data_IF_360088640942
#
_entry.id   IF_360088640942
#
_cell.length_a   1.000
_cell.length_b   1.000
_cell.length_c   1.000
_cell.angle_alpha   90.00
_cell.angle_beta   90.00
_cell.angle_gamma   90.00
#
_symmetry.space_group_name_H-M   'P 1'
#
loop_
_entity.id
_entity.type
_entity.pdbx_description
1 polymer ?
#
# COMPACT_ATOMS: atom_id res chain seq x y z
N UNK A 1 -0.71 -11.14 25.99
CA UNK A 1 -0.88 -9.69 25.19
C UNK A 1 0.10 -8.91 25.68
N UNK A 2 1.26 -8.28 24.61
CA UNK A 2 1.74 -7.62 24.37
C UNK A 2 2.76 -7.60 22.82
N UNK A 3 1.80 -6.73 21.85
CA UNK A 3 2.72 -6.39 20.65
C UNK A 3 2.04 -5.24 20.35
N UNK A 4 1.88 -3.93 21.09
CA UNK A 4 1.81 -2.71 20.44
C UNK A 4 2.67 -1.51 21.10
N UNK A 5 3.99 -1.98 21.39
CA UNK A 5 5.06 -0.42 21.84
C UNK A 5 5.28 -0.53 20.63
N UNK A 6 5.94 -0.91 19.11
CA UNK A 6 5.97 -0.43 17.60
C UNK A 6 5.46 0.48 17.42
N UNK A 7 4.28 0.86 17.07
CA UNK A 7 3.46 1.54 16.34
C UNK A 7 3.20 3.10 16.97
N UNK A 8 3.85 3.28 18.14
CA UNK A 8 4.10 5.04 18.27
C UNK A 8 4.81 5.94 17.62
N UNK A 9 5.96 5.45 17.24
CA UNK A 9 7.15 5.83 16.74
C UNK A 9 6.69 6.27 15.34
N UNK A 10 6.44 4.89 14.71
CA UNK A 10 6.68 4.79 13.05
C UNK A 10 5.68 6.05 12.85
N UNK A 11 4.29 6.15 13.60
CA UNK A 11 2.79 6.69 12.93
C UNK A 11 3.22 8.47 13.78
N UNK A 12 4.23 8.59 14.37
CA UNK A 12 4.45 10.11 14.56
C UNK A 12 5.34 10.53 13.88
N UNK A 13 6.34 9.50 13.11
CA UNK A 13 7.31 9.81 12.03
C UNK A 13 5.98 9.82 10.69
N UNK A 14 5.47 9.06 10.63
CA UNK A 14 4.21 9.67 9.02
C UNK A 14 3.71 11.22 9.29
N UNK A 15 2.95 11.60 10.10
CA UNK A 15 2.49 12.87 10.03
C UNK A 15 3.68 13.47 10.25
N UNK A 16 4.53 13.80 10.89
CA UNK A 16 5.95 14.94 10.80
C UNK A 16 6.01 14.70 9.28
N UNK A 17 5.91 14.02 8.65
CA UNK A 17 6.45 13.78 6.86
C UNK A 17 5.12 14.03 6.21
N UNK A 18 4.25 14.56 6.51
CA UNK A 18 3.16 14.58 5.91
C UNK A 18 2.75 16.33 5.30
N UNK A 19 3.07 16.38 4.67
CA UNK A 19 2.92 18.02 3.72
C UNK A 19 1.27 18.24 3.31
N UNK A 20 0.60 17.32 2.72
CA UNK A 20 -0.50 17.40 2.21
C UNK A 20 -1.39 16.99 2.70
N UNK A 21 -2.90 17.39 2.59
CA UNK A 21 -4.12 16.69 3.35
C UNK A 21 -4.55 15.30 3.17
N UNK A 22 -3.81 14.76 1.73
CA UNK A 22 -3.70 13.14 1.57
C UNK A 22 -3.17 12.42 2.12
N UNK A 23 -1.69 12.85 2.62
CA UNK A 23 -0.62 12.17 3.23
C UNK A 23 -1.15 12.24 4.25
N UNK A 24 -1.98 13.23 5.21
CA UNK A 24 -2.28 13.06 6.72
C UNK A 24 -3.30 12.11 6.44
N UNK A 25 -4.49 11.89 5.65
CA UNK A 25 -5.26 11.07 5.78
C UNK A 25 -4.75 9.63 5.44
N UNK A 26 -3.31 9.25 4.65
CA UNK A 26 -3.12 8.35 4.75
C UNK A 26 -2.17 7.79 6.04
N UNK A 27 -1.54 8.42 7.00
CA UNK A 27 -0.99 8.47 8.05
C UNK A 27 -2.37 8.10 8.87
N UNK A 28 -3.27 8.33 9.20
CA UNK A 28 -4.49 8.08 9.81
C UNK A 28 -5.22 6.67 9.39
N UNK A 29 -5.07 6.51 8.23
CA UNK A 29 -5.26 5.14 7.77
C UNK A 29 -4.32 3.84 7.91
N UNK A 30 -3.22 4.25 7.91
CA UNK A 30 -2.09 3.47 8.25
C UNK A 30 -2.12 3.84 10.35
N UNK A 31 -2.71 4.26 10.95
CA UNK A 31 -2.71 4.07 12.41
C UNK A 31 -3.80 3.35 12.39
N UNK A 32 -4.78 3.09 12.21
CA UNK A 32 -6.00 2.34 11.86
C UNK A 32 -6.20 0.87 11.40
N UNK A 33 -4.86 0.42 10.38
CA UNK A 33 -4.32 -0.57 10.13
C UNK A 33 -5.29 -0.98 8.75
N UNK A 34 -5.70 0.08 7.93
CA UNK A 34 -6.40 0.28 7.09
C UNK A 34 -5.69 0.76 5.97
N UNK A 35 -4.03 0.87 5.89
CA UNK A 35 -3.42 1.34 5.19
C UNK A 35 -3.09 -0.04 3.95
N UNK A 36 -3.36 -1.28 4.47
CA UNK A 36 -2.91 -2.35 4.29
C UNK A 36 -2.19 -2.80 2.45
N UNK A 37 -3.63 -2.01 1.73
CA UNK A 37 -3.61 -2.13 -0.01
C UNK A 37 -3.07 -1.00 -0.34
N UNK A 38 -2.72 0.18 0.09
CA UNK A 38 -1.76 0.99 -0.04
C UNK A 38 -0.27 0.84 -0.44
N UNK A 39 0.31 1.55 -1.68
CA UNK A 39 1.81 1.63 -1.81
C UNK A 39 2.31 2.33 -0.46
N UNK A 40 3.95 2.13 0.06
CA UNK A 40 4.71 2.10 0.94
C UNK A 40 4.39 3.88 1.03
N UNK A 41 4.36 4.76 2.18
CA UNK A 41 4.18 6.32 2.46
C UNK A 41 5.43 7.04 0.92
N UNK A 42 6.27 6.82 1.13
CA UNK A 42 7.06 7.62 -0.11
C UNK A 42 6.91 7.16 -1.33
N UNK A 43 6.42 6.10 -1.55
CA UNK A 43 5.73 5.81 -2.46
C UNK A 43 4.27 7.03 -3.46
N UNK A 44 3.47 6.15 -2.42
CA UNK A 44 2.12 7.25 -2.42
C UNK A 44 2.36 8.76 -2.63
N UNK A 45 3.54 9.51 -1.48
CA UNK A 45 3.69 10.88 -2.14
C UNK A 45 4.15 11.14 -3.39
N UNK A 46 4.70 10.69 -3.85
CA UNK A 46 5.28 10.79 -5.15
C UNK A 46 4.25 10.98 -5.91
N UNK A 47 2.87 10.54 -6.15
CA UNK A 47 2.12 10.68 -7.03
C UNK A 47 1.10 12.41 -6.72
N UNK A 48 0.28 12.03 -7.86
CA UNK A 48 -0.49 13.79 -8.07
C UNK A 48 -1.40 13.53 -6.97
N UNK A 49 -1.95 14.70 -6.68
CA UNK A 49 -3.00 15.12 -5.79
C UNK A 49 -4.30 13.66 -6.10
N UNK A 50 -4.58 13.69 -7.71
CA UNK A 50 -6.06 13.28 -8.31
C UNK A 50 -5.27 11.64 -7.89
N UNK A 51 -4.43 11.25 -7.84
CA UNK A 51 -4.10 9.54 -7.81
C UNK A 51 -3.94 8.85 -6.31
N UNK A 52 -3.51 10.15 -5.24
CA UNK A 52 -3.58 9.97 -3.88
C UNK A 52 -4.95 10.05 -3.85
N UNK A 53 -6.03 10.70 -3.84
CA UNK A 53 -7.18 11.04 -3.53
C UNK A 53 -7.91 9.39 -4.07
N UNK A 54 -8.04 8.96 -5.17
CA UNK A 54 -7.70 7.66 -5.88
C UNK A 54 -7.84 6.62 -4.85
N UNK A 55 -6.39 6.54 -4.69
CA UNK A 55 -6.07 5.52 -3.68
C UNK A 55 -6.77 5.58 -2.48
N UNK A 56 -6.56 6.94 -1.70
CA UNK A 56 -7.45 6.96 -0.30
C UNK A 56 -9.31 6.12 -0.85
N UNK A 57 -9.46 7.19 -1.14
CA UNK A 57 -11.16 6.90 -1.61
C UNK A 57 -11.88 6.08 -0.83
N UNK A 58 -12.10 4.29 -1.53
CA UNK A 58 -12.23 3.35 -0.83
C UNK A 58 -11.93 2.81 0.80
N UNK A 59 -10.04 2.82 1.27
CA UNK A 59 -9.61 2.92 2.75
C UNK A 59 -10.37 3.59 3.69
N UNK A 60 -10.60 4.90 3.20
CA UNK A 60 -10.77 6.89 4.30
C UNK A 60 -12.44 6.17 3.88
N UNK A 61 -13.57 5.78 3.22
CA UNK A 61 -14.88 5.51 3.08
C UNK A 61 -14.76 4.37 4.34
N UNK A 62 -14.17 3.50 4.89
CA UNK A 62 -14.57 2.46 5.57
C UNK A 62 -14.67 2.65 6.93
N UNK A 63 -13.75 3.92 7.40
CA UNK A 63 -13.45 4.38 8.24
C UNK A 63 -14.61 6.07 8.86
N UNK A 64 -14.99 6.06 7.88
CA UNK A 64 -15.70 7.23 7.56
C UNK A 64 -15.17 8.89 7.43
N UNK A 65 -13.68 8.47 6.71
CA UNK A 65 -13.32 9.90 6.08
C UNK A 65 -13.90 10.21 4.81
N UNK A 66 -14.67 11.62 4.83
CA UNK A 66 -14.97 11.82 3.23
C UNK A 66 -14.04 12.74 2.92
N UNK A 67 -13.01 12.07 1.69
CA UNK A 67 -12.41 13.12 0.92
C UNK A 67 -12.82 13.85 -0.35
N UNK A 68 -12.29 15.03 -0.44
CA UNK A 68 -12.40 16.12 -1.34
C UNK A 68 -11.89 15.56 -2.73
N UNK A 69 -12.58 15.32 -3.59
CA UNK A 69 -12.25 15.00 -4.88
C UNK A 69 -11.20 16.05 -5.60
N UNK A 70 -10.08 16.41 -5.82
CA UNK A 70 -9.77 17.60 -6.28
C UNK A 70 -10.15 17.49 -8.12
N UNK A 71 -10.94 18.58 -8.15
CA UNK A 71 -11.18 18.45 -10.07
C UNK A 71 -10.50 18.74 -10.69
N UNK A 72 -10.89 17.87 -11.97
CA UNK A 72 -9.63 17.57 -13.02
C UNK A 72 -9.26 18.29 -13.81
N UNK A 73 -8.92 19.64 -13.79
CA UNK A 73 -8.69 20.47 -15.16
C UNK A 73 -7.70 19.81 -16.07
N UNK A 74 -8.89 18.66 -16.78
CA UNK A 74 -8.59 18.39 -18.14
C UNK A 74 -8.12 19.23 -18.76
N UNK A 75 -6.43 19.58 -18.66
CA UNK A 75 -5.69 20.39 -19.69
C UNK A 75 -6.33 20.00 -21.55
N UNK A 76 -7.39 20.57 -21.69
CA UNK A 76 -7.33 20.47 -23.01
C UNK A 76 -5.87 20.09 -23.90
N UNK A 77 -5.60 18.59 -24.43
CA UNK A 77 -4.68 18.66 -25.04
C UNK A 77 -5.21 18.70 -26.37
N UNK A 78 -5.21 20.03 -26.80
CA UNK A 78 -5.86 20.51 -28.32
C UNK A 78 -4.69 19.13 -29.51
N UNK A 79 -4.97 18.95 -30.17
CA UNK A 79 -4.05 17.84 -30.69
C UNK A 79 -3.85 18.28 -31.52
N UNK A 80 -2.34 18.74 -31.56
CA UNK A 80 -1.59 19.40 -32.79
C UNK A 80 -1.13 18.82 -33.66
N UNK A 81 -2.42 18.35 -34.97
CA UNK A 81 -2.34 18.02 -36.11
C UNK A 81 -0.71 17.92 -36.52
N UNK A 82 -0.39 17.42 -36.87
CA UNK A 82 1.27 16.85 -37.24
C UNK A 82 0.90 16.06 -38.68
N UNK A 83 0.81 16.70 -39.32
CA UNK A 83 1.00 15.50 -40.57
C UNK A 83 1.11 13.98 -40.79
N UNK A 84 0.30 13.12 -40.89
CA UNK A 84 1.15 12.06 -40.78
C UNK A 84 1.59 11.53 -42.11
N UNK A 85 2.99 11.04 -42.47
CA UNK A 85 2.89 10.54 -43.83
C UNK A 85 2.36 9.02 -43.66
N UNK A 86 1.68 9.05 -44.86
CA UNK A 86 0.68 7.95 -45.38
C UNK A 86 1.98 7.02 -45.54
N UNK A 87 1.82 6.02 -44.56
CA UNK A 87 2.42 4.37 -44.28
C UNK A 87 1.25 3.44 -44.99
N UNK A 88 1.70 3.53 -46.24
CA UNK A 88 1.26 2.06 -47.65
C UNK A 88 1.50 1.10 -46.45
N UNK A 89 0.23 0.40 -46.48
CA UNK A 89 0.28 -1.12 -45.86
C UNK A 89 1.25 -2.02 -46.78
N UNK A 90 2.35 -2.89 -46.36
CA UNK A 90 2.50 -3.89 -46.92
C UNK A 90 1.66 -4.87 -45.97
N UNK A 91 1.09 -5.87 -47.32
CA UNK A 91 0.66 -7.02 -47.40
C UNK A 91 0.32 -8.07 -45.82
N UNK A 92 -0.13 -8.37 -45.58
CA UNK A 92 -0.69 -9.70 -44.75
C UNK A 92 0.64 -10.62 -44.64
N UNK A 93 1.16 -11.21 -44.00
CA UNK A 93 2.04 -12.42 -43.97
C UNK A 93 0.91 -13.41 -42.68
N UNK A 94 0.63 -14.22 -43.47
CA UNK A 94 -0.06 -15.41 -42.50
C UNK A 94 1.01 -15.92 -41.93
N UNK A 95 1.08 -15.89 -40.19
CA UNK A 95 2.04 -16.58 -39.55
C UNK A 95 1.12 -17.58 -39.13
N UNK A 96 1.04 -18.67 -39.11
CA UNK A 96 0.56 -19.99 -38.66
C UNK A 96 0.99 -20.43 -37.29
N UNK A 97 -0.14 -21.02 -36.34
CA UNK A 97 0.28 -21.45 -35.20
C UNK A 97 1.35 -22.35 -34.85
N UNK A 98 2.58 -21.89 -33.75
CA UNK A 98 3.16 -23.18 -33.44
C UNK A 98 3.09 -23.36 -31.72
N UNK A 99 2.71 -24.28 -30.64
CA UNK A 99 2.29 -24.41 -29.62
C UNK A 99 3.91 -24.91 -28.94
N UNK A 100 4.66 -23.88 -27.95
CA UNK A 100 5.38 -24.76 -26.40
C UNK A 100 5.49 -23.66 -25.47
N UNK A 101 4.53 -23.91 -24.78
CA UNK A 101 5.02 -24.62 -23.38
C UNK A 101 6.41 -24.52 -22.93
N UNK A 102 6.20 -24.16 -20.98
CA UNK A 102 7.05 -24.34 -19.84
C UNK A 102 7.94 -22.68 -19.57
N UNK A 103 7.79 -22.74 -18.69
CA UNK A 103 8.36 -23.34 -17.49
C UNK A 103 7.87 -22.33 -16.67
N UNK A 104 6.67 -22.23 -15.38
CA UNK A 104 6.54 -21.33 -14.44
C UNK A 104 7.68 -22.03 -13.29
N UNK A 105 8.55 -21.03 -12.66
CA UNK A 105 9.50 -21.18 -11.15
C UNK A 105 8.47 -21.59 -10.13
N UNK A 106 8.70 -22.33 -9.24
CA UNK A 106 8.24 -23.15 -8.19
C UNK A 106 8.45 -22.37 -6.67
N UNK A 107 7.46 -22.77 -6.72
CA UNK A 107 6.80 -21.77 -5.05
C UNK A 107 8.26 -21.74 -4.17
N UNK A 108 9.07 -21.17 -3.41
CA UNK A 108 9.54 -20.88 -2.52
C UNK A 108 8.83 -20.66 -1.19
N UNK A 109 9.19 -21.74 -0.10
CA UNK A 109 8.67 -22.31 1.05
C UNK A 109 8.50 -21.34 2.08
N UNK A 110 7.45 -21.06 2.82
CA UNK A 110 6.97 -20.39 3.99
C UNK A 110 8.22 -21.26 5.10
N UNK A 111 8.90 -20.52 6.15
CA UNK A 111 9.37 -21.13 6.87
C UNK A 111 8.38 -21.23 8.66
N UNK A 112 8.25 -22.67 8.71
CA UNK A 112 7.45 -22.82 9.84
C UNK A 112 7.52 -22.58 11.34
N UNK A 113 6.77 -21.66 12.11
CA UNK A 113 6.94 -21.96 13.16
C UNK A 113 6.58 -22.98 13.70
N UNK A 114 7.95 -23.70 14.73
CA UNK A 114 7.51 -24.73 15.18
C UNK A 114 9.23 -25.18 16.07
N UNK A 115 9.34 -24.31 16.80
CA UNK A 115 10.13 -25.02 18.48
C UNK A 115 10.81 -23.80 19.02
N UNK A 116 9.71 -23.68 20.11
CA UNK A 116 10.70 -23.14 21.30
C UNK A 116 9.30 -22.62 22.53
N UNK A 117 8.45 -23.35 22.37
CA UNK A 117 7.59 -23.50 23.58
C UNK A 117 8.39 -24.42 24.79
N UNK A 118 8.90 -24.06 25.25
CA UNK A 118 9.09 -24.73 26.80
C UNK A 118 10.06 -23.77 27.73
N UNK A 119 9.61 -23.89 29.08
CA UNK A 119 10.64 -23.40 30.09
C UNK A 119 10.33 -21.18 30.14
N UNK A 120 9.25 -20.97 30.83
CA UNK A 120 9.52 -20.38 32.13
C UNK A 120 8.09 -19.67 33.22
N UNK A 121 7.24 -21.24 33.19
CA UNK A 121 6.22 -20.65 34.25
C UNK A 121 6.91 -20.97 35.66
N UNK A 122 7.48 -20.30 36.00
CA UNK A 122 7.29 -20.31 37.54
C UNK A 122 8.70 -19.01 38.01
N UNK A 123 7.85 -18.32 38.84
CA UNK A 123 8.70 -17.32 40.24
C UNK A 123 7.61 -16.16 39.47
N UNK A 124 6.76 -15.72 40.30
CA UNK A 124 6.15 -14.28 40.34
C UNK A 124 4.86 -14.71 41.93
N UNK A 125 5.11 -15.06 43.22
CA UNK A 125 4.40 -15.27 43.98
C UNK A 125 5.06 -15.13 45.30
N UNK A 126 5.36 -13.57 45.53
CA UNK A 126 5.89 -13.11 47.18
C UNK A 126 5.73 -11.45 46.70
N UNK A 127 5.40 -11.12 48.41
CA UNK A 127 4.64 -9.81 48.49
C UNK A 127 3.81 -8.96 48.37
N UNK A 128 2.39 -10.14 48.55
CA UNK A 128 1.23 -9.47 49.44
C UNK A 128 1.57 -9.47 50.79
N UNK A 129 1.49 -9.32 51.91
CA UNK A 129 1.55 -9.15 53.02
C UNK A 129 2.78 -8.48 53.84
N UNK A 130 2.40 -7.13 53.81
CA UNK A 130 3.14 -5.88 54.76
C UNK A 130 1.94 -5.11 54.79
N UNK A 131 0.60 -4.89 55.44
CA UNK A 131 -0.12 -4.05 56.03
C UNK A 131 -1.24 -4.44 56.47
N UNK A 132 -0.81 -5.23 58.05
CA UNK A 132 -1.54 -4.74 59.26
C UNK A 132 -0.23 -5.37 60.38
#
# INVERSE_FOLDING_TARGET
>A
MALLAGQSSAQSFCFASASSYYEQVYCELQARGEAKTLPPFYQFKRNDATTQALLLKRPAGRIGIELPMPKSTAKKITPKSTPQPERKLPALVEQKPQPQTTTSPPISRKPSHHLLASLMAKQCTAAINNLL
#
